data_IF_071094357086
#
_entry.id   IF_071094357086
#
_cell.length_a   1.000
_cell.length_b   1.000
_cell.length_c   1.000
_cell.angle_alpha   90.00
_cell.angle_beta   90.00
_cell.angle_gamma   90.00
#
_symmetry.space_group_name_H-M   'P 1'
#
loop_
_entity.id
_entity.type
_entity.pdbx_description
1 polymer ?
#
# COMPACT_ATOMS: atom_id res chain seq x y z
N UNK A 1 -26.02 26.95 -48.08
CA UNK A 1 -25.41 27.74 -47.03
C UNK A 1 -26.47 28.52 -46.50
N UNK A 2 -26.75 28.70 -45.18
CA UNK A 2 -25.80 28.53 -44.21
C UNK A 2 -26.67 27.97 -43.33
N UNK A 3 -25.87 27.21 -42.31
CA UNK A 3 -26.36 26.44 -40.97
C UNK A 3 -26.93 26.97 -39.95
N UNK A 4 -27.83 26.58 -39.16
CA UNK A 4 -28.16 26.77 -37.50
C UNK A 4 -27.63 25.77 -37.09
N UNK A 5 -27.00 26.34 -36.29
CA UNK A 5 -26.48 25.24 -35.35
C UNK A 5 -27.59 25.07 -34.15
N UNK A 6 -27.23 23.76 -33.50
CA UNK A 6 -28.02 23.13 -32.25
C UNK A 6 -27.35 23.72 -31.24
N UNK A 7 -28.29 23.91 -30.05
CA UNK A 7 -27.47 24.16 -28.67
C UNK A 7 -26.52 23.15 -28.04
N UNK A 8 -25.60 23.66 -27.54
CA UNK A 8 -24.13 23.16 -26.90
C UNK A 8 -24.57 22.03 -25.50
N UNK A 9 -24.21 21.38 -25.49
CA UNK A 9 -24.39 20.22 -24.07
C UNK A 9 -23.41 21.20 -23.21
N UNK A 10 -23.27 21.55 -22.11
CA UNK A 10 -22.50 22.03 -21.07
C UNK A 10 -22.55 20.25 -20.17
N UNK A 11 -21.26 19.79 -19.83
CA UNK A 11 -20.72 18.60 -19.12
C UNK A 11 -20.10 19.36 -18.06
N UNK A 12 -20.95 19.32 -17.30
CA UNK A 12 -21.20 20.21 -15.72
C UNK A 12 -21.62 19.59 -15.24
N UNK A 13 -22.16 18.18 -14.53
CA UNK A 13 -23.09 17.88 -13.15
C UNK A 13 -22.35 16.33 -13.19
N UNK A 14 -21.94 16.53 -12.48
CA UNK A 14 -20.43 14.96 -11.78
C UNK A 14 -22.05 14.82 -10.97
N UNK A 15 -22.99 13.67 -11.21
CA UNK A 15 -23.91 12.92 -9.89
C UNK A 15 -23.22 12.48 -9.39
N UNK A 16 -22.83 12.73 -7.76
CA UNK A 16 -22.55 12.03 -6.61
C UNK A 16 -23.34 10.72 -6.07
N UNK A 17 -22.80 9.79 -6.80
CA UNK A 17 -23.55 8.51 -6.89
C UNK A 17 -23.29 8.01 -4.97
N UNK A 18 -24.33 8.02 -4.22
CA UNK A 18 -23.90 7.55 -2.93
C UNK A 18 -24.09 6.17 -2.82
N UNK A 19 -22.82 5.51 -2.72
CA UNK A 19 -22.73 4.37 -2.40
C UNK A 19 -23.30 4.05 -0.86
N UNK A 20 -24.14 3.41 -1.03
CA UNK A 20 -24.95 2.92 0.83
C UNK A 20 -23.63 1.51 0.52
N UNK A 21 -23.33 1.17 1.73
CA UNK A 21 -22.70 0.11 2.34
C UNK A 21 -23.89 -0.91 2.88
N UNK A 22 -24.32 -2.23 2.91
CA UNK A 22 -25.13 -2.81 3.27
C UNK A 22 -24.61 -3.27 4.53
N UNK A 23 -25.30 -2.58 5.79
CA UNK A 23 -25.14 -3.33 6.96
C UNK A 23 -25.92 -4.53 6.85
N UNK A 24 -25.00 -5.42 7.61
CA UNK A 24 -25.37 -7.01 7.87
C UNK A 24 -24.93 -7.36 9.61
N UNK A 25 -26.61 -7.29 10.18
CA UNK A 25 -26.55 -7.65 11.58
C UNK A 25 -26.48 -9.46 11.62
N UNK A 26 -25.24 -10.27 11.97
CA UNK A 26 -25.74 -11.38 12.77
C UNK A 26 -26.08 -12.86 11.86
N UNK A 27 -25.42 -13.62 12.02
CA UNK A 27 -25.13 -14.64 12.18
C UNK A 27 -23.66 -15.32 12.39
N UNK A 28 -23.23 -15.79 13.18
CA UNK A 28 -22.41 -17.30 14.07
C UNK A 28 -23.46 -18.48 13.63
N UNK A 29 -22.85 -19.34 13.03
CA UNK A 29 -21.26 -20.61 13.57
C UNK A 29 -20.27 -20.80 12.88
N UNK A 30 -19.38 -21.33 13.10
CA UNK A 30 -18.87 -21.99 13.22
C UNK A 30 -17.14 -21.49 13.59
N UNK A 31 -16.41 -22.50 14.36
CA UNK A 31 -14.96 -22.29 14.70
C UNK A 31 -14.49 -23.27 13.89
N UNK A 32 -13.55 -23.16 12.91
CA UNK A 32 -12.70 -23.51 12.62
C UNK A 32 -12.56 -23.44 10.97
N UNK A 33 -11.39 -22.19 10.48
CA UNK A 33 -10.84 -21.67 9.39
C UNK A 33 -9.61 -21.11 9.78
N UNK A 34 -9.95 -19.79 10.66
CA UNK A 34 -8.92 -18.92 10.94
C UNK A 34 -7.41 -18.76 10.57
N UNK A 35 -6.83 -20.01 10.74
CA UNK A 35 -5.50 -20.22 11.01
C UNK A 35 -4.30 -20.63 9.80
N UNK A 36 -4.78 -20.41 8.20
CA UNK A 36 -4.40 -21.42 7.50
C UNK A 36 -3.67 -19.71 6.64
N UNK A 37 -3.72 -18.72 6.93
CA UNK A 37 -3.49 -17.27 6.17
C UNK A 37 -2.17 -16.57 6.17
N UNK A 38 -1.69 -16.65 7.29
CA UNK A 38 -0.46 -16.44 8.50
C UNK A 38 0.28 -16.60 7.71
N UNK A 39 0.64 -17.48 7.07
CA UNK A 39 2.60 -18.61 6.63
C UNK A 39 3.00 -17.76 5.85
N UNK A 40 2.68 -16.22 5.10
CA UNK A 40 3.96 -15.58 4.22
C UNK A 40 4.43 -14.47 4.60
N UNK A 41 3.97 -13.97 5.47
CA UNK A 41 4.73 -12.72 6.06
C UNK A 41 5.71 -12.94 7.17
N UNK A 42 6.91 -12.41 7.55
CA UNK A 42 7.44 -12.70 8.97
C UNK A 42 6.75 -11.74 9.62
N UNK A 43 6.73 -12.27 11.07
CA UNK A 43 6.45 -11.46 12.05
C UNK A 43 7.06 -9.96 12.32
N UNK A 44 8.20 -9.83 12.24
CA UNK A 44 8.98 -8.43 12.10
C UNK A 44 8.45 -7.47 11.01
N UNK A 45 7.29 -8.10 10.12
CA UNK A 45 7.25 -7.16 8.69
C UNK A 45 6.16 -6.63 9.31
N UNK A 46 4.95 -7.13 10.49
CA UNK A 46 3.67 -7.05 11.03
C UNK A 46 3.66 -6.21 12.07
N UNK A 47 2.61 -5.17 11.73
CA UNK A 47 2.38 -3.87 12.39
C UNK A 47 0.65 -3.88 12.89
N UNK A 48 0.66 -4.04 14.72
CA UNK A 48 -0.40 -4.55 14.84
C UNK A 48 -0.90 -2.87 15.12
N UNK A 49 -0.88 -2.17 16.33
CA UNK A 49 -1.13 -1.33 16.98
C UNK A 49 -0.40 -0.08 16.39
N UNK A 50 1.11 0.36 16.25
CA UNK A 50 1.30 1.43 16.11
C UNK A 50 2.91 0.90 15.36
N UNK A 51 3.09 1.99 14.15
CA UNK A 51 4.66 1.94 13.44
C UNK A 51 5.69 2.41 14.92
N UNK A 52 5.03 2.92 15.99
CA UNK A 52 6.01 3.83 17.16
C UNK A 52 6.23 3.31 18.09
N UNK A 53 7.08 3.52 18.81
CA UNK A 53 7.68 2.44 20.20
C UNK A 53 6.76 3.63 21.51
N UNK A 54 6.70 2.52 22.21
CA UNK A 54 6.10 3.67 23.32
C UNK A 54 6.73 4.79 24.20
N UNK A 55 8.06 5.12 23.10
CA UNK A 55 8.60 6.25 23.91
C UNK A 55 8.26 7.06 22.60
N UNK A 56 7.35 7.15 21.49
CA UNK A 56 6.79 7.71 20.15
C UNK A 56 8.31 7.91 19.36
N UNK A 57 9.30 6.94 19.09
CA UNK A 57 10.02 6.82 17.79
C UNK A 57 9.52 5.68 17.06
N UNK A 58 10.03 5.70 15.96
CA UNK A 58 9.58 4.49 14.42
C UNK A 58 10.19 3.46 15.39
N UNK A 59 10.11 2.27 15.36
CA UNK A 59 10.35 1.13 15.51
C UNK A 59 11.76 0.67 14.79
N UNK A 60 12.22 -0.03 15.10
CA UNK A 60 14.00 -0.09 14.72
C UNK A 60 13.13 -1.39 13.55
N UNK A 61 12.73 -2.43 13.17
CA UNK A 61 12.27 -3.15 12.48
C UNK A 61 11.49 -1.80 11.14
N UNK A 62 11.44 -0.82 11.08
CA UNK A 62 11.02 -0.17 10.03
C UNK A 62 12.18 0.04 9.20
N UNK A 63 13.14 0.30 9.56
CA UNK A 63 14.78 0.81 8.85
C UNK A 63 15.51 -0.25 8.82
N UNK A 64 15.27 -1.51 9.06
CA UNK A 64 16.38 -2.82 9.47
C UNK A 64 15.67 -4.13 9.13
N UNK A 65 15.43 -4.79 10.32
CA UNK A 65 14.96 -5.52 9.64
C UNK A 65 13.52 -6.55 9.37
N UNK A 66 12.63 -6.07 9.63
CA UNK A 66 11.45 -5.96 8.83
C UNK A 66 11.72 -5.50 7.60
N UNK A 67 12.01 -4.45 7.42
CA UNK A 67 11.98 -3.72 5.74
C UNK A 67 12.74 -4.78 4.71
N UNK A 68 14.01 -5.57 5.43
CA UNK A 68 14.70 -6.43 4.76
C UNK A 68 13.71 -7.93 4.44
N UNK A 69 13.61 -8.33 5.57
CA UNK A 69 12.68 -9.28 5.18
C UNK A 69 11.66 -9.39 4.46
N UNK A 70 10.79 -7.87 4.50
CA UNK A 70 9.67 -7.73 3.56
C UNK A 70 9.85 -7.63 2.14
N UNK A 71 11.02 -6.99 2.12
CA UNK A 71 11.69 -7.10 0.11
C UNK A 71 12.36 -8.54 0.18
N UNK A 72 12.94 -9.23 0.79
CA UNK A 72 13.06 -10.55 0.42
C UNK A 72 11.94 -11.46 0.42
N UNK A 73 11.34 -11.07 0.87
CA UNK A 73 9.76 -12.19 1.01
C UNK A 73 9.03 -11.38 -0.36
N UNK A 74 9.07 -10.06 -0.70
CA UNK A 74 8.00 -9.86 -2.30
C UNK A 74 9.14 -10.47 -3.29
N UNK A 75 10.48 -10.64 -2.97
CA UNK A 75 11.43 -11.00 -4.18
C UNK A 75 11.40 -12.12 -4.13
N UNK A 76 11.44 -12.94 -3.34
CA UNK A 76 11.06 -14.40 -3.52
C UNK A 76 9.32 -14.94 -3.56
N UNK A 77 8.64 -14.27 -3.61
CA UNK A 77 7.50 -14.40 -4.06
C UNK A 77 7.09 -13.89 -5.36
N UNK A 78 7.94 -13.77 -6.58
CA UNK A 78 7.83 -13.21 -7.45
C UNK A 78 7.73 -11.97 -8.04
N UNK A 79 7.51 -10.86 -7.25
CA UNK A 79 7.54 -9.47 -7.42
C UNK A 79 8.40 -8.78 -8.18
N UNK A 80 8.20 -7.87 -9.43
CA UNK A 80 9.74 -7.13 -10.18
C UNK A 80 9.64 -5.41 -9.56
N UNK A 81 11.17 -5.64 -9.90
CA UNK A 81 11.26 -4.00 -9.32
C UNK A 81 10.92 -3.14 -10.25
N UNK A 82 10.32 -3.33 -11.20
CA UNK A 82 9.00 -2.34 -12.13
C UNK A 82 7.73 -2.38 -11.60
N UNK A 83 7.45 -3.34 -10.77
CA UNK A 83 5.87 -3.12 -9.97
C UNK A 83 6.56 -2.56 -8.57
N UNK A 84 7.35 -2.95 -7.72
CA UNK A 84 7.20 -2.14 -6.55
C UNK A 84 7.80 -0.71 -6.96
N UNK A 85 8.16 -0.51 -7.62
CA UNK A 85 8.34 0.92 -8.06
C UNK A 85 7.16 1.82 -8.59
N UNK A 86 6.18 0.94 -9.35
CA UNK A 86 5.02 1.57 -9.44
C UNK A 86 3.82 1.31 -8.22
N UNK A 87 4.23 0.90 -7.17
CA UNK A 87 3.70 0.75 -5.43
C UNK A 87 3.97 2.00 -5.27
N UNK A 88 5.33 2.06 -4.82
CA UNK A 88 5.89 3.39 -4.49
C UNK A 88 5.70 4.41 -5.14
N UNK A 89 5.92 4.84 -6.06
CA UNK A 89 5.57 6.21 -6.84
C UNK A 89 4.20 6.59 -6.60
N UNK A 90 3.27 5.23 -6.95
CA UNK A 90 1.86 5.29 -6.13
C UNK A 90 1.87 5.78 -4.49
N UNK A 91 2.20 5.58 -3.73
CA UNK A 91 2.52 6.18 -2.60
C UNK A 91 3.09 7.18 -2.30
N UNK A 92 3.91 7.54 -2.83
CA UNK A 92 4.57 8.83 -2.54
C UNK A 92 3.78 9.98 -3.40
N UNK A 93 2.76 9.58 -4.48
CA UNK A 93 2.39 10.48 -4.90
C UNK A 93 0.97 11.33 -3.76
N UNK A 94 1.01 11.16 -3.21
CA UNK A 94 -0.19 11.73 -1.97
C UNK A 94 0.88 11.54 -0.51
N UNK A 95 1.60 10.80 -0.32
CA UNK A 95 2.62 11.01 1.14
C UNK A 95 3.81 12.34 1.17
N UNK A 96 4.37 12.38 -0.47
CA UNK A 96 4.83 13.28 -0.03
C UNK A 96 4.34 14.74 0.13
N UNK A 97 3.49 14.62 -0.82
CA UNK A 97 2.46 16.36 -0.34
C UNK A 97 2.11 16.54 0.64
N UNK A 98 1.32 15.42 1.67
CA UNK A 98 0.99 15.04 2.88
C UNK A 98 2.42 16.02 3.85
N UNK A 99 3.14 15.03 3.99
CA UNK A 99 4.50 15.22 4.69
C UNK A 99 4.72 16.84 4.20
N UNK A 100 4.86 17.50 3.75
CA UNK A 100 5.08 18.65 2.78
C UNK A 100 4.33 19.53 3.73
N UNK A 101 2.79 19.10 4.28
CA UNK A 101 1.77 20.01 4.51
C UNK A 101 1.50 20.84 3.32
N UNK A 102 0.85 19.98 2.00
CA UNK A 102 0.38 20.71 0.51
C UNK A 102 -0.62 19.76 0.77
N UNK A 103 -1.35 18.90 1.70
CA UNK A 103 -2.45 18.21 1.13
C UNK A 103 -3.00 17.81 2.99
N UNK A 104 -4.22 17.85 2.98
CA UNK A 104 -4.50 17.85 4.54
C UNK A 104 -4.59 15.86 4.68
N UNK A 105 -4.77 15.69 5.93
CA UNK A 105 -4.95 14.33 5.81
C UNK A 105 -5.88 13.39 5.34
N UNK A 106 -7.32 13.61 5.43
CA UNK A 106 -8.76 13.87 5.07
C UNK A 106 -8.46 13.37 2.88
N UNK A 107 -7.96 13.76 2.80
CA UNK A 107 -7.51 14.22 1.29
C UNK A 107 -6.55 12.87 1.08
N UNK A 108 -5.23 12.96 1.43
CA UNK A 108 -4.24 12.12 1.69
C UNK A 108 -5.15 10.70 1.76
N UNK A 109 -6.24 10.51 2.73
CA UNK A 109 -6.81 9.21 3.15
C UNK A 109 -7.65 8.89 2.02
N UNK A 110 -8.12 9.66 1.25
CA UNK A 110 -9.09 9.68 -0.30
C UNK A 110 -7.89 8.88 -1.35
N UNK A 111 -7.11 9.63 -1.08
CA UNK A 111 -5.86 9.28 -2.23
C UNK A 111 -5.76 8.24 -2.61
N UNK A 112 -5.04 7.63 -0.53
CA UNK A 112 -5.02 6.20 -0.38
C UNK A 112 -5.76 5.08 -0.59
N UNK A 113 -7.06 5.24 -0.52
CA UNK A 113 -8.19 4.48 -0.98
C UNK A 113 -8.14 4.20 -2.48
N UNK A 114 -8.19 4.97 -3.56
CA UNK A 114 -8.15 4.49 -4.83
C UNK A 114 -6.60 4.28 -5.25
N UNK A 115 -5.43 4.91 -4.73
CA UNK A 115 -4.47 3.74 -4.57
C UNK A 115 -4.45 2.27 -4.24
N UNK A 116 -4.86 1.92 -2.89
CA UNK A 116 -5.47 0.75 -2.95
C UNK A 116 -5.69 -0.12 -3.58
N UNK A 117 -7.15 0.31 -3.99
CA UNK A 117 -7.88 -0.76 -4.88
C UNK A 117 -7.47 -0.64 -6.50
N UNK A 118 -6.98 0.68 -6.90
CA UNK A 118 -6.20 0.11 -8.35
C UNK A 118 -4.54 -0.40 -7.81
N UNK A 119 -3.87 0.10 -7.49
CA UNK A 119 -2.24 -0.85 -7.57
C UNK A 119 -2.45 -2.12 -6.24
N UNK A 120 -3.45 -2.36 -5.76
CA UNK A 120 -3.25 -3.55 -4.68
C UNK A 120 -3.89 -4.50 -5.00
N UNK A 121 -5.17 -4.08 -4.88
CA UNK A 121 -6.50 -4.85 -5.11
C UNK A 121 -7.19 -5.57 -6.91
N UNK A 122 -6.95 -4.55 -7.62
CA UNK A 122 -7.26 -4.71 -8.89
C UNK A 122 -5.53 -5.73 -10.03
N UNK A 123 -4.52 -4.90 -9.29
CA UNK A 123 -3.56 -5.71 -9.74
C UNK A 123 -3.38 -7.62 -9.46
N UNK A 124 -3.66 -7.48 -7.78
CA UNK A 124 -3.78 -9.03 -7.47
C UNK A 124 -4.67 -9.42 -8.38
N UNK A 125 -6.21 -9.11 -8.41
CA UNK A 125 -6.94 -9.94 -9.47
C UNK A 125 -6.98 -10.11 -10.44
N UNK A 126 -5.96 -9.11 -11.39
CA UNK A 126 -5.14 -9.85 -12.33
C UNK A 126 -4.20 -10.24 -12.51
N UNK A 127 -3.83 -10.90 -11.48
CA UNK A 127 -2.19 -12.43 -11.28
C UNK A 127 -1.23 -11.52 -11.42
N UNK A 128 -1.08 -10.15 -11.47
CA UNK A 128 0.26 -9.47 -11.66
C UNK A 128 0.81 -8.98 -10.52
N UNK A 129 0.40 -9.15 -9.25
CA UNK A 129 0.57 -9.05 -7.97
C UNK A 129 0.87 -10.18 -7.31
N UNK A 130 1.81 -10.31 -6.35
CA UNK A 130 2.08 -11.40 -5.63
C UNK A 130 1.03 -11.19 -4.21
N UNK A 131 -0.20 -12.42 -3.89
CA UNK A 131 -0.54 -12.52 -2.51
C UNK A 131 0.11 -12.24 -1.14
N UNK A 132 1.32 -12.12 -1.03
CA UNK A 132 2.13 -11.68 -0.05
C UNK A 132 2.00 -9.63 0.24
N UNK A 133 1.98 -9.61 -1.37
CA UNK A 133 2.03 -8.08 -1.09
C UNK A 133 0.36 -7.34 -0.73
N UNK A 134 -0.17 -7.90 -1.69
CA UNK A 134 -1.47 -7.83 -0.77
C UNK A 134 -1.80 -7.90 0.74
N UNK A 135 -1.68 -8.99 1.31
CA UNK A 135 -1.55 -9.24 2.54
C UNK A 135 -0.90 -8.41 3.16
N UNK A 136 0.50 -7.69 3.44
CA UNK A 136 0.92 -6.76 3.48
C UNK A 136 0.36 -5.25 3.52
N UNK A 137 -0.33 -5.02 2.22
CA UNK A 137 -1.22 -3.91 2.62
C UNK A 137 -2.50 -3.75 3.73
N UNK A 138 -2.73 -4.87 3.28
CA UNK A 138 -4.10 -5.49 3.77
C UNK A 138 -4.37 -5.44 5.49
N UNK A 139 -3.23 -5.90 5.99
CA UNK A 139 -2.57 -6.40 7.33
C UNK A 139 -2.47 -4.59 8.25
N UNK A 140 -1.57 -3.91 7.49
CA UNK A 140 -1.42 -2.36 7.91
C UNK A 140 -2.48 -1.14 7.46
N UNK A 141 -3.47 -1.49 6.75
CA UNK A 141 -4.51 -0.62 6.22
C UNK A 141 -4.88 0.07 7.58
N UNK A 142 -5.42 -0.63 8.04
CA UNK A 142 -5.85 0.48 9.29
C UNK A 142 -5.34 1.24 10.14
N UNK A 143 -4.08 0.77 10.07
CA UNK A 143 -3.11 1.89 10.72
C UNK A 143 -2.50 2.66 9.77
N UNK A 144 -2.21 2.65 8.68
CA UNK A 144 -2.03 3.76 7.59
C UNK A 144 -3.25 4.74 7.54
N UNK A 145 -4.57 4.47 7.62
CA UNK A 145 -5.74 5.29 7.32
C UNK A 145 -6.33 5.81 8.88
N UNK A 146 -5.25 5.54 10.31
CA UNK A 146 -5.67 5.99 11.62
C UNK A 146 -5.61 7.69 11.59
N UNK A 147 -4.17 7.97 11.14
CA UNK A 147 -3.93 9.31 11.39
C UNK A 147 -2.44 9.97 10.52
N UNK A 148 -1.99 11.35 10.50
CA UNK A 148 -0.89 11.90 9.44
C UNK A 148 0.64 10.92 10.03
N UNK A 149 0.36 10.62 11.08
CA UNK A 149 1.76 9.88 11.55
C UNK A 149 1.65 8.60 10.88
N UNK A 150 1.19 7.41 11.36
CA UNK A 150 1.28 6.27 11.17
C UNK A 150 0.99 6.42 9.50
N UNK A 151 0.32 7.08 8.63
CA UNK A 151 0.99 6.96 7.31
C UNK A 151 2.14 7.45 6.86
N UNK A 152 3.04 8.54 7.19
CA UNK A 152 3.72 9.10 6.96
C UNK A 152 4.93 7.96 7.50
N UNK A 153 4.69 7.13 8.57
CA UNK A 153 5.50 5.95 9.48
C UNK A 153 5.45 5.00 8.28
N UNK A 154 3.98 4.21 7.80
CA UNK A 154 4.03 3.88 6.47
C UNK A 154 5.04 3.94 5.31
N UNK A 155 5.15 4.99 5.15
CA UNK A 155 5.57 5.82 3.78
C UNK A 155 7.04 5.46 4.29
N UNK A 156 7.61 5.49 5.27
CA UNK A 156 9.21 5.43 5.30
C UNK A 156 9.30 3.81 5.22
N UNK A 157 8.36 2.94 5.92
CA UNK A 157 8.90 1.93 5.55
C UNK A 157 8.72 1.41 4.43
N UNK A 158 7.75 1.45 4.06
CA UNK A 158 8.02 1.29 2.23
C UNK A 158 8.79 1.55 1.58
N UNK A 159 9.47 2.71 1.69
CA UNK A 159 10.99 3.31 1.28
C UNK A 159 11.99 2.16 1.68
N UNK A 160 12.05 2.12 2.72
CA UNK A 160 13.13 1.45 3.51
C UNK A 160 13.16 -0.42 2.10
N UNK A 161 11.61 -0.78 2.47
CA UNK A 161 11.27 -2.10 1.96
C UNK A 161 12.02 -1.61 0.03
N UNK A 162 11.65 -0.50 -0.57
CA UNK A 162 12.44 -0.29 -1.85
C UNK A 162 13.77 -0.55 -1.95
N UNK A 163 14.20 0.60 -1.25
CA UNK A 163 15.82 0.54 -1.07
C UNK A 163 16.57 -0.92 -1.05
N UNK A 164 16.06 -1.88 0.18
CA UNK A 164 16.32 -3.03 0.29
C UNK A 164 16.04 -3.89 -0.82
N UNK A 165 15.10 -3.90 -1.46
CA UNK A 165 14.66 -4.70 -2.84
C UNK A 165 15.55 -4.32 -3.71
N UNK A 166 16.19 -3.05 -4.65
CA UNK A 166 16.93 -2.30 -5.28
C UNK A 166 18.47 -2.96 -5.05
N UNK A 167 19.16 -2.56 -3.63
CA UNK A 167 20.05 -3.43 -3.24
C UNK A 167 20.05 -5.07 -4.12
N UNK A 168 19.49 -5.51 -3.92
CA UNK A 168 19.91 -6.78 -4.03
C UNK A 168 19.69 -6.99 -5.73
N UNK A 169 19.66 -6.23 -6.43
CA UNK A 169 19.75 -6.72 -8.10
C UNK A 169 21.24 -5.81 -8.14
N UNK A 170 21.61 -4.99 -7.60
CA UNK A 170 22.99 -4.46 -7.60
C UNK A 170 24.42 -5.43 -7.38
N UNK A 171 24.18 -6.17 -6.88
CA UNK A 171 25.46 -7.32 -6.36
C UNK A 171 25.32 -8.56 -7.22
N UNK A 172 25.69 -8.38 -8.77
CA UNK A 172 26.24 -9.55 -9.08
C UNK A 172 27.77 -10.18 -8.68
N UNK A 173 27.70 -11.65 -8.22
CA UNK A 173 28.62 -11.96 -7.77
C UNK A 173 30.06 -11.56 -8.67
N UNK A 174 30.80 -10.39 -7.90
CA UNK A 174 32.19 -10.68 -8.45
C UNK A 174 33.31 -11.92 -7.60
N UNK A 175 32.75 -13.02 -8.23
CA UNK A 175 34.07 -13.67 -7.97
C UNK A 175 34.98 -13.17 -8.26
N UNK A 176 36.17 -13.20 -7.13
CA UNK A 176 37.59 -12.99 -7.04
C UNK A 176 37.92 -14.16 -7.33
N UNK A 177 38.26 -14.33 -8.47
CA UNK A 177 39.47 -15.39 -9.01
C UNK A 177 40.63 -14.91 -8.76
N UNK A 178 40.98 -15.65 -7.84
CA UNK A 178 42.66 -15.45 -7.24
C UNK A 178 43.37 -15.63 -8.68
#
# INVERSE_FOLDING_TARGET
>A
MQSEEAPGRTPGESQASRVILPSSAGHHPSAGAASASHRSLPPECIFTTSFYDQSGYLREEIFYTGAQKAADTFRRAGLKSSQLRQIYAGFLSFAGPLREGRIPFEQARERFGSFYCERIVRQFQRGILPEVVKTFFDLHRDLILSNTQEMLAFFRYLTNIYCYFGESERTPDRGFRR
#
